data_IF_608120069091
#
_entry.id   IF_608120069091
#
_cell.length_a   1.000
_cell.length_b   1.000
_cell.length_c   1.000
_cell.angle_alpha   90.00
_cell.angle_beta   90.00
_cell.angle_gamma   90.00
#
_symmetry.space_group_name_H-M   'P 1'
#
loop_
_entity.id
_entity.type
_entity.pdbx_description
1 polymer ?
#
# COMPACT_ATOMS: atom_id res chain seq x y z
N UNK A 1 -29.40 7.32 15.95
CA UNK A 1 -28.24 6.75 16.12
C UNK A 1 -27.39 8.56 15.35
N UNK A 2 -26.22 8.10 16.10
CA UNK A 2 -24.80 9.17 15.56
C UNK A 2 -24.74 9.07 14.40
N UNK A 3 -24.28 9.33 12.94
CA UNK A 3 -24.46 9.48 11.87
C UNK A 3 -23.11 8.55 11.94
N UNK A 4 -22.11 8.74 12.85
CA UNK A 4 -20.93 7.67 13.14
C UNK A 4 -21.00 6.25 13.25
N UNK A 5 -22.18 5.86 14.51
CA UNK A 5 -22.62 4.28 14.43
C UNK A 5 -23.43 4.05 13.03
N UNK A 6 -24.13 5.09 12.41
CA UNK A 6 -24.79 4.34 11.39
C UNK A 6 -23.86 4.11 10.48
N UNK A 7 -23.06 4.45 9.77
CA UNK A 7 -22.02 3.63 9.06
C UNK A 7 -21.17 3.13 9.58
N UNK A 8 -20.59 3.08 10.64
CA UNK A 8 -20.32 1.82 11.24
C UNK A 8 -20.81 0.50 11.23
N UNK A 9 -22.23 0.73 11.65
CA UNK A 9 -23.07 -0.65 11.72
C UNK A 9 -23.85 -0.99 9.81
N UNK A 10 -23.75 -0.03 9.25
CA UNK A 10 -23.72 -0.39 7.92
C UNK A 10 -22.44 -1.27 7.37
N UNK A 11 -21.47 -1.09 7.89
CA UNK A 11 -19.71 -1.22 7.20
C UNK A 11 -19.91 -2.50 7.95
N UNK A 12 -20.28 -2.56 8.96
CA UNK A 12 -20.19 -4.61 10.04
C UNK A 12 -21.41 -4.97 9.12
N UNK A 13 -22.36 -4.67 9.09
CA UNK A 13 -23.07 -5.61 8.10
C UNK A 13 -22.67 -5.73 6.73
N UNK A 14 -22.53 -5.02 6.27
CA UNK A 14 -22.21 -5.14 4.65
C UNK A 14 -20.87 -6.29 4.43
N UNK A 15 -19.55 -6.09 5.83
CA UNK A 15 -18.76 -6.72 5.77
C UNK A 15 -19.02 -8.45 6.30
N UNK A 16 -19.83 -8.30 6.94
CA UNK A 16 -20.72 -9.92 7.60
C UNK A 16 -21.33 -10.41 5.87
N UNK A 17 -22.39 -9.62 5.33
CA UNK A 17 -23.15 -10.44 4.21
C UNK A 17 -22.06 -10.73 3.05
N UNK A 18 -20.79 -9.66 2.75
CA UNK A 18 -20.16 -9.68 1.93
C UNK A 18 -18.96 -11.32 2.50
N UNK A 19 -18.47 -11.60 3.36
CA UNK A 19 -17.80 -13.12 3.73
C UNK A 19 -19.00 -14.34 4.04
N UNK A 20 -20.49 -13.63 3.49
CA UNK A 20 -21.27 -15.18 3.67
C UNK A 20 -21.36 -15.43 2.29
N UNK A 21 -21.30 -14.27 1.80
CA UNK A 21 -21.78 -14.17 0.16
C UNK A 21 -20.47 -14.96 -0.89
N UNK A 22 -19.38 -14.56 0.18
CA UNK A 22 -17.69 -15.30 -0.77
C UNK A 22 -17.94 -16.45 -0.32
N UNK A 23 -18.10 -16.97 0.78
CA UNK A 23 -17.75 -18.21 1.31
C UNK A 23 -18.80 -18.81 0.78
N UNK A 24 -20.04 -18.57 0.84
CA UNK A 24 -21.28 -19.16 0.03
C UNK A 24 -20.54 -19.64 -1.60
N UNK A 25 -20.24 -18.40 -2.15
CA UNK A 25 -20.00 -18.54 -3.68
C UNK A 25 -18.17 -19.71 -3.77
N UNK A 26 -17.80 -19.73 -2.86
CA UNK A 26 -16.64 -20.54 -2.94
C UNK A 26 -16.83 -22.15 -2.58
N UNK A 27 -17.69 -22.11 -1.53
CA UNK A 27 -18.05 -23.12 -1.19
C UNK A 27 -18.97 -24.46 -1.94
N UNK A 28 -20.51 -23.69 -2.56
CA UNK A 28 -21.35 -24.36 -3.32
C UNK A 28 -21.14 -24.26 -4.96
N UNK A 29 -19.99 -23.27 -5.17
CA UNK A 29 -20.07 -23.18 -7.02
C UNK A 29 -18.94 -23.58 -7.05
N UNK A 30 -19.42 -24.49 -8.78
CA UNK A 30 -18.38 -25.02 -9.38
C UNK A 30 -17.43 -24.04 -10.06
N UNK A 31 -17.69 -22.81 -10.06
CA UNK A 31 -16.17 -21.58 -10.21
C UNK A 31 -15.37 -21.72 -8.80
N UNK A 32 -15.79 -22.46 -7.39
CA UNK A 32 -15.03 -22.28 -6.61
C UNK A 32 -13.15 -21.85 -6.96
N UNK A 33 -12.78 -22.53 -7.73
CA UNK A 33 -11.44 -22.98 -8.59
C UNK A 33 -10.98 -21.95 -8.76
N UNK A 34 -11.71 -20.91 -9.79
CA UNK A 34 -11.67 -19.79 -10.66
C UNK A 34 -11.17 -18.65 -9.67
N UNK A 35 -12.38 -18.62 -8.89
CA UNK A 35 -12.57 -17.63 -7.61
C UNK A 35 -11.03 -17.25 -6.50
N UNK A 36 -10.98 -18.40 -6.10
CA UNK A 36 -10.14 -18.82 -5.57
C UNK A 36 -8.44 -18.75 -5.85
N UNK A 37 -8.04 -18.79 -7.40
CA UNK A 37 -7.07 -18.78 -8.49
C UNK A 37 -7.05 -16.98 -8.30
N UNK A 38 -8.43 -16.27 -8.79
CA UNK A 38 -8.06 -14.95 -8.93
C UNK A 38 -7.70 -14.71 -7.47
N UNK A 39 -8.64 -14.54 -6.61
CA UNK A 39 -8.07 -14.28 -5.42
C UNK A 39 -7.16 -14.62 -4.81
N UNK A 40 -6.08 -15.25 -5.10
CA UNK A 40 -4.72 -15.90 -4.52
C UNK A 40 -3.76 -15.00 -5.39
N UNK A 41 -4.13 -15.18 -6.76
CA UNK A 41 -2.87 -14.68 -7.93
C UNK A 41 -3.34 -12.47 -7.44
N UNK A 42 -4.40 -11.93 -7.25
CA UNK A 42 -4.78 -10.59 -6.38
C UNK A 42 -3.73 -10.26 -5.31
N UNK A 43 -3.69 -11.32 -4.27
CA UNK A 43 -3.03 -11.49 -3.12
C UNK A 43 -1.44 -11.34 -3.39
N UNK A 44 -0.81 -12.45 -4.23
CA UNK A 44 0.52 -12.49 -5.20
C UNK A 44 0.83 -11.19 -5.99
N UNK A 45 -0.20 -10.33 -6.51
CA UNK A 45 0.08 -9.47 -7.49
C UNK A 45 0.41 -8.44 -6.43
N UNK A 46 -0.04 -7.91 -5.57
CA UNK A 46 -0.24 -6.84 -4.42
C UNK A 46 1.62 -6.56 -3.98
N UNK A 47 1.72 -8.16 -3.49
CA UNK A 47 3.15 -7.78 -3.02
C UNK A 47 4.10 -7.83 -3.79
N UNK A 48 4.14 -8.66 -5.03
CA UNK A 48 5.03 -8.45 -6.18
C UNK A 48 4.75 -6.81 -6.56
N UNK A 49 3.70 -6.30 -6.79
CA UNK A 49 3.62 -4.94 -6.88
C UNK A 49 4.16 -4.16 -6.08
N UNK A 50 4.11 -4.06 -5.01
CA UNK A 50 5.07 -3.62 -3.98
C UNK A 50 6.59 -3.92 -4.25
N UNK A 51 6.66 -5.07 -4.31
CA UNK A 51 8.40 -5.63 -4.34
C UNK A 51 8.76 -4.35 -5.37
N UNK A 52 8.05 -4.90 -6.78
CA UNK A 52 8.12 -4.08 -7.93
C UNK A 52 8.28 -2.68 -8.15
N UNK A 53 7.75 -1.84 -7.16
CA UNK A 53 7.35 -0.93 -7.01
C UNK A 53 9.25 0.19 -5.95
N UNK A 54 9.12 -0.79 -5.17
CA UNK A 54 10.45 -0.80 -4.34
C UNK A 54 11.69 -0.62 -5.33
N UNK A 55 11.78 -1.74 -6.08
CA UNK A 55 13.19 -1.96 -7.01
C UNK A 55 13.05 -0.76 -8.00
N UNK A 56 12.06 -0.43 -9.06
CA UNK A 56 11.62 0.35 -9.52
C UNK A 56 12.25 2.15 -8.99
N UNK A 57 11.98 2.17 -7.63
CA UNK A 57 12.53 3.53 -7.01
C UNK A 57 14.14 3.21 -6.34
N UNK A 58 14.57 1.92 -6.20
CA UNK A 58 16.20 2.06 -5.53
C UNK A 58 17.11 2.17 -7.36
N UNK A 59 16.30 1.55 -8.80
CA UNK A 59 17.25 1.68 -9.98
C UNK A 59 16.82 2.75 -10.45
N UNK A 60 15.92 3.72 -10.12
CA UNK A 60 15.69 5.22 -10.55
C UNK A 60 16.28 6.30 -9.88
N UNK A 61 16.79 6.08 -8.34
CA UNK A 61 17.52 6.96 -7.47
C UNK A 61 18.85 6.91 -7.72
N UNK A 62 19.51 7.91 -8.41
CA UNK A 62 21.14 7.85 -8.73
C UNK A 62 21.40 8.09 -7.20
N UNK A 63 22.63 7.03 -6.75
CA UNK A 63 23.09 7.12 -5.42
C UNK A 63 23.28 8.71 -5.11
N UNK A 64 23.10 8.18 -3.66
CA UNK A 64 23.41 9.53 -2.85
C UNK A 64 24.20 9.96 -3.42
N UNK A 65 24.35 11.62 -3.00
CA UNK A 65 25.70 12.70 -3.35
C UNK A 65 26.04 12.10 -1.88
N UNK A 66 27.92 12.10 -2.13
CA UNK A 66 28.56 12.09 -0.77
C UNK A 66 28.35 12.89 0.22
N UNK A 67 28.20 12.74 1.52
CA UNK A 67 28.03 13.29 2.62
C UNK A 67 28.73 14.83 2.77
N UNK A 68 29.85 14.73 1.91
CA UNK A 68 30.88 15.36 2.02
C UNK A 68 30.29 16.52 1.30
N UNK A 69 29.89 16.60 0.51
CA UNK A 69 28.99 17.90 -0.77
C UNK A 69 27.73 18.30 0.23
N UNK A 70 27.19 17.71 0.63
CA UNK A 70 26.16 18.27 1.97
C UNK A 70 26.95 19.08 2.86
N UNK A 71 27.46 19.04 3.36
CA UNK A 71 28.37 19.63 4.69
C UNK A 71 29.04 20.77 4.16
N UNK A 72 29.35 20.91 3.33
CA UNK A 72 30.08 22.05 2.32
C UNK A 72 28.93 22.78 1.89
N UNK A 73 27.81 22.70 1.15
CA UNK A 73 26.40 23.64 0.80
C UNK A 73 25.75 24.04 2.34
N UNK A 74 26.19 23.52 3.90
CA UNK A 74 25.72 23.90 5.24
C UNK A 74 26.74 24.37 5.73
N UNK A 75 27.99 24.62 5.91
CA UNK A 75 28.88 25.25 5.90
C UNK A 75 29.16 26.77 5.32
N UNK A 76 28.79 26.79 3.89
CA UNK A 76 28.82 28.36 3.13
C UNK A 76 27.60 28.98 3.75
N UNK A 77 26.32 28.95 4.09
CA UNK A 77 25.18 29.75 4.68
C UNK A 77 25.05 30.64 5.82
N UNK A 78 26.05 30.39 6.51
CA UNK A 78 26.83 31.12 7.93
C UNK A 78 27.45 31.84 8.33
N UNK A 79 28.37 31.77 7.15
CA UNK A 79 29.67 32.64 7.13
C UNK A 79 29.59 34.27 6.42
N UNK A 80 28.51 34.36 5.88
CA UNK A 80 28.18 35.52 5.10
C UNK A 80 27.27 36.84 5.46
N UNK A 81 26.57 36.97 6.54
CA UNK A 81 25.46 37.60 6.84
C UNK A 81 25.98 38.32 8.38
N UNK A 82 26.96 38.39 8.56
CA UNK A 82 27.72 39.49 9.91
C UNK A 82 28.49 40.30 9.48
N UNK A 83 28.00 41.82 8.99
CA UNK A 83 28.34 42.80 8.49
C UNK A 83 30.09 43.53 9.63
#
# INVERSE_FOLDING_TARGET
>A
MSRDQAIGALLCVGSILGILAYGWLVFTSEWAMLILQLTGFIAVAAVLGILSWIGYTLATTPPPKPIEEIEKELEKPEGSQQS
#
